data_IF_861721834366
#
_entry.id   IF_861721834366
#
_cell.length_a   1.000
_cell.length_b   1.000
_cell.length_c   1.000
_cell.angle_alpha   90.00
_cell.angle_beta   90.00
_cell.angle_gamma   90.00
#
_symmetry.space_group_name_H-M   'P 1'
#
loop_
_entity.id
_entity.type
_entity.pdbx_description
1 polymer ?
#
# COMPACT_ATOMS: atom_id res chain seq x y z
N UNK A 1 10.35 -26.61 6.75
CA UNK A 1 9.26 -27.74 6.32
C UNK A 1 8.72 -26.81 5.50
N UNK A 2 7.92 -26.93 4.02
CA UNK A 2 7.17 -26.41 3.69
C UNK A 2 5.77 -27.15 3.95
N UNK A 3 5.48 -25.59 3.90
CA UNK A 3 3.57 -25.73 3.95
C UNK A 3 2.74 -25.79 2.76
N UNK A 4 1.98 -26.20 2.17
CA UNK A 4 1.07 -27.04 0.99
C UNK A 4 -0.01 -25.39 1.14
N UNK A 5 -0.34 -25.31 1.84
CA UNK A 5 -1.22 -23.73 2.34
C UNK A 5 -0.77 -22.81 2.24
N UNK A 6 0.44 -22.44 1.87
CA UNK A 6 1.04 -20.98 1.85
C UNK A 6 2.13 -21.07 0.91
N UNK A 7 2.24 -20.34 -0.05
CA UNK A 7 3.04 -19.72 -1.08
C UNK A 7 4.18 -18.69 -0.89
N UNK A 8 5.12 -19.18 -1.73
CA UNK A 8 6.56 -18.08 -1.27
C UNK A 8 5.76 -16.64 -2.02
N UNK A 9 6.13 -15.57 -1.33
CA UNK A 9 6.11 -14.20 -2.11
C UNK A 9 6.60 -13.39 -1.89
N UNK A 10 7.02 -12.28 -2.62
CA UNK A 10 7.96 -10.47 -2.06
C UNK A 10 7.04 -9.63 -2.68
N UNK A 11 8.00 -8.37 -2.38
CA UNK A 11 6.99 -7.27 -2.02
C UNK A 11 6.65 -6.66 -3.59
N UNK A 12 8.09 -6.72 -4.25
CA UNK A 12 7.85 -5.92 -5.74
C UNK A 12 8.60 -6.85 -6.57
N UNK A 13 7.63 -6.59 -7.84
CA UNK A 13 8.79 -6.85 -9.16
C UNK A 13 9.29 -5.52 -10.19
N UNK A 14 10.50 -6.14 -10.76
CA UNK A 14 10.99 -5.15 -11.62
C UNK A 14 10.17 -4.93 -12.48
N UNK A 15 10.04 -3.43 -13.55
CA UNK A 15 9.41 -3.48 -14.88
C UNK A 15 10.40 -3.35 -15.79
N UNK A 16 10.07 -4.14 -16.90
CA UNK A 16 11.00 -4.07 -18.31
C UNK A 16 9.83 -3.98 -19.34
N UNK A 17 10.22 -3.03 -20.32
CA UNK A 17 9.18 -1.91 -21.04
C UNK A 17 7.75 -2.53 -20.73
N UNK A 18 7.43 -1.63 -19.58
CA UNK A 18 6.06 -1.62 -18.61
C UNK A 18 5.76 -3.32 -18.53
N UNK A 19 5.94 -4.29 -18.47
CA UNK A 19 5.60 -5.41 -18.17
C UNK A 19 6.55 -5.95 -16.69
N UNK A 20 5.55 -6.53 -16.13
CA UNK A 20 5.84 -7.22 -14.42
C UNK A 20 7.38 -8.21 -14.95
N UNK A 21 8.30 -7.84 -14.39
CA UNK A 21 9.56 -9.24 -14.45
C UNK A 21 10.00 -9.64 -13.05
N UNK A 22 10.41 -10.85 -12.84
CA UNK A 22 10.78 -11.19 -11.70
C UNK A 22 12.00 -10.54 -11.09
N UNK A 23 12.15 -9.98 -9.81
CA UNK A 23 13.14 -9.14 -9.79
C UNK A 23 14.55 -10.24 -9.63
N UNK A 24 15.71 -9.78 -10.20
CA UNK A 24 17.15 -10.92 -9.98
C UNK A 24 16.81 -10.93 -8.38
N UNK A 25 17.05 -9.80 -7.85
CA UNK A 25 17.24 -9.85 -5.79
C UNK A 25 15.72 -9.66 -5.19
N UNK A 26 15.09 -11.16 -4.96
CA UNK A 26 13.89 -10.71 -4.73
C UNK A 26 14.00 -10.22 -3.13
N UNK A 27 15.03 -9.77 -2.38
CA UNK A 27 14.89 -9.79 -1.03
C UNK A 27 13.92 -10.81 -0.29
N UNK A 28 13.70 -9.95 0.72
CA UNK A 28 12.52 -10.96 1.73
C UNK A 28 11.67 -12.18 1.15
N UNK A 29 11.52 -13.15 1.57
CA UNK A 29 10.54 -13.48 1.09
C UNK A 29 9.38 -13.96 2.27
N UNK A 30 8.02 -13.62 1.23
CA UNK A 30 7.34 -13.52 2.58
C UNK A 30 6.20 -15.08 2.03
N UNK A 31 4.96 -15.11 3.57
CA UNK A 31 4.55 -16.31 3.56
C UNK A 31 3.09 -15.82 2.63
N UNK A 32 2.30 -16.06 1.51
CA UNK A 32 0.98 -16.04 1.20
C UNK A 32 0.36 -17.00 1.48
N UNK A 33 -0.63 -16.61 2.29
CA UNK A 33 -1.48 -17.88 2.62
C UNK A 33 -2.74 -17.75 2.21
N UNK A 34 -2.95 -19.71 1.97
CA UNK A 34 -4.03 -20.08 1.20
C UNK A 34 -5.43 -20.28 2.65
N UNK A 35 -6.20 -19.91 2.18
CA UNK A 35 -7.59 -20.54 3.10
C UNK A 35 -8.30 -21.82 2.33
N UNK A 36 -7.70 -22.98 2.25
CA UNK A 36 -8.33 -23.89 1.56
C UNK A 36 -9.70 -24.35 1.49
N UNK A 37 -10.36 -23.76 2.53
CA UNK A 37 -11.84 -24.00 3.06
C UNK A 37 -12.60 -22.74 2.26
N UNK A 38 -11.86 -21.68 2.19
CA UNK A 38 -12.34 -20.62 1.92
C UNK A 38 -12.07 -19.54 0.80
N UNK A 39 -11.08 -20.22 -0.40
CA UNK A 39 -10.41 -19.41 -1.08
C UNK A 39 -11.16 -18.82 -2.15
N UNK A 40 -10.13 -17.42 -1.78
CA UNK A 40 -10.58 -16.01 -2.66
C UNK A 40 -10.66 -16.66 -4.46
N UNK A 41 -11.07 -15.24 -4.83
CA UNK A 41 -10.72 -15.40 -6.43
C UNK A 41 -9.17 -15.15 -6.94
N UNK A 42 -8.46 -14.50 -5.93
CA UNK A 42 -7.10 -14.09 -6.10
C UNK A 42 -6.78 -15.65 -5.71
N UNK A 43 -6.88 -16.18 -4.40
CA UNK A 43 -5.69 -17.26 -4.12
C UNK A 43 -6.13 -18.41 -5.24
N UNK A 44 -7.72 -18.69 -5.99
CA UNK A 44 -7.83 -19.51 -6.90
C UNK A 44 -7.20 -19.63 -7.91
N UNK A 45 -7.19 -17.94 -8.40
CA UNK A 45 -6.02 -17.81 -9.67
C UNK A 45 -4.89 -18.42 -9.46
N UNK A 46 -4.39 -17.66 -8.35
CA UNK A 46 -2.78 -18.03 -7.70
C UNK A 46 -2.34 -19.88 -7.85
N UNK A 47 -3.24 -20.57 -7.07
CA UNK A 47 -3.07 -22.07 -7.49
C UNK A 47 -3.52 -22.81 -8.48
N UNK A 48 -4.07 -21.58 -9.47
CA UNK A 48 -4.17 -22.36 -10.87
C UNK A 48 -2.86 -21.93 -12.07
N UNK A 49 -2.03 -21.57 -11.36
CA UNK A 49 -0.84 -21.07 -12.35
C UNK A 49 0.45 -21.80 -11.71
N UNK A 50 0.92 -22.14 -12.91
CA UNK A 50 2.19 -23.05 -12.98
C UNK A 50 3.68 -21.92 -12.72
N UNK A 51 3.65 -20.90 -12.94
CA UNK A 51 4.33 -19.33 -13.56
C UNK A 51 4.22 -18.45 -12.31
N UNK A 52 5.21 -17.62 -11.94
CA UNK A 52 4.84 -16.60 -11.05
C UNK A 52 3.68 -15.69 -11.24
N UNK A 53 3.15 -15.36 -10.57
CA UNK A 53 1.91 -14.70 -9.97
C UNK A 53 2.09 -13.22 -9.60
N UNK A 54 2.21 -12.46 -10.96
CA UNK A 54 2.04 -10.98 -10.49
C UNK A 54 0.12 -10.88 -10.46
N UNK A 55 0.12 -9.74 -9.10
CA UNK A 55 -0.92 -9.49 -8.30
C UNK A 55 -0.78 -8.00 -8.85
N UNK A 56 -2.51 -7.42 -9.71
CA UNK A 56 -2.65 -6.54 -9.86
C UNK A 56 -2.70 -5.48 -8.62
N UNK A 57 -3.79 -6.15 -7.56
CA UNK A 57 -3.02 -5.05 -6.41
C UNK A 57 -2.41 -5.98 -5.23
N UNK A 58 -1.91 -5.43 -4.33
CA UNK A 58 -1.03 -6.63 -3.07
C UNK A 58 -1.36 -6.48 -2.05
N UNK A 59 -1.46 -7.60 -2.14
CA UNK A 59 -2.31 -8.47 -1.19
C UNK A 59 -1.34 -8.77 0.47
N UNK A 60 -2.17 -8.97 1.35
CA UNK A 60 -1.79 -8.88 2.84
C UNK A 60 -0.74 -10.76 3.03
N UNK A 61 0.69 -10.47 3.05
CA UNK A 61 1.28 -11.75 3.54
C UNK A 61 0.80 -12.25 4.68
N UNK A 62 1.28 -13.10 5.52
CA UNK A 62 1.42 -13.53 6.61
C UNK A 62 1.40 -12.68 7.97
N UNK A 63 2.84 -11.96 8.04
CA UNK A 63 3.33 -10.61 8.76
C UNK A 63 2.62 -9.69 8.14
N UNK A 64 1.70 -9.16 7.26
CA UNK A 64 1.22 -8.25 7.27
C UNK A 64 1.78 -7.39 6.30
N UNK A 65 3.11 -7.86 5.35
CA UNK A 65 3.41 -7.00 4.45
C UNK A 65 2.71 -7.08 3.21
N UNK A 66 2.10 -6.15 2.81
CA UNK A 66 2.13 -6.23 1.31
C UNK A 66 2.81 -6.70 0.04
N UNK A 67 2.53 -8.05 -0.55
CA UNK A 67 2.88 -8.42 -1.53
C UNK A 67 2.38 -8.25 -3.20
N UNK A 68 3.46 -8.48 -4.15
CA UNK A 68 2.56 -7.74 -5.22
C UNK A 68 3.19 -9.12 -6.67
N UNK A 69 3.91 -10.01 -5.74
CA UNK A 69 4.59 -11.23 -6.70
C UNK A 69 4.76 -12.74 -5.93
N UNK A 70 3.77 -13.35 -6.57
CA UNK A 70 3.54 -14.70 -5.73
C UNK A 70 3.97 -15.89 -6.79
N UNK A 71 5.21 -16.73 -6.01
CA UNK A 71 6.08 -17.86 -6.92
C UNK A 71 4.64 -19.14 -6.81
N UNK A 72 5.20 -19.36 -7.89
CA UNK A 72 4.43 -21.26 -7.69
C UNK A 72 4.61 -21.96 -6.71
N UNK A 73 5.61 -21.79 -6.15
CA UNK A 73 6.36 -22.64 -5.04
C UNK A 73 5.41 -23.03 -3.52
N UNK A 74 5.40 -24.01 -2.75
CA UNK A 74 5.05 -23.86 -1.26
C UNK A 74 6.29 -22.83 -0.79
N UNK A 75 5.77 -22.25 0.08
CA UNK A 75 6.21 -21.47 1.27
C UNK A 75 7.21 -22.29 2.30
N UNK A 76 8.63 -22.15 2.08
CA UNK A 76 9.07 -23.38 3.11
C UNK A 76 9.85 -22.26 4.12
N UNK A 77 9.45 -22.83 5.48
CA UNK A 77 10.13 -22.50 6.94
C UNK A 77 11.35 -22.42 6.72
N UNK A 78 12.06 -23.26 5.77
CA UNK A 78 13.56 -23.61 6.62
C UNK A 78 14.58 -22.71 5.54
N UNK A 79 14.06 -21.64 4.65
CA UNK A 79 14.99 -21.30 3.73
C UNK A 79 15.74 -19.63 4.21
N UNK A 80 17.12 -19.67 4.18
CA UNK A 80 16.96 -18.41 4.97
C UNK A 80 17.06 -17.28 4.52
N UNK A 81 16.20 -17.39 3.30
CA UNK A 81 15.55 -15.95 3.07
C UNK A 81 14.40 -15.59 3.54
N UNK A 82 13.64 -16.50 3.87
CA UNK A 82 12.11 -16.06 4.12
C UNK A 82 11.85 -15.25 5.96
N UNK A 83 10.81 -14.11 5.43
CA UNK A 83 10.46 -13.10 6.46
C UNK A 83 10.20 -14.23 8.10
N UNK A 84 10.80 -14.01 8.73
CA UNK A 84 10.89 -14.77 10.37
C UNK A 84 9.52 -14.76 10.97
N UNK A 85 9.05 -13.58 10.76
CA UNK A 85 7.48 -13.63 11.15
C UNK A 85 6.51 -14.08 10.25
N UNK A 86 6.67 -13.76 8.73
CA UNK A 86 6.19 -15.15 8.18
C UNK A 86 5.89 -16.71 8.43
N UNK A 87 7.37 -17.18 8.57
CA UNK A 87 7.62 -18.40 9.47
C UNK A 87 6.66 -18.41 10.51
N UNK A 88 7.00 -17.69 11.41
CA UNK A 88 5.83 -17.99 12.97
C UNK A 88 4.06 -17.89 12.91
N UNK A 89 4.04 -16.89 12.08
CA UNK A 89 2.55 -17.11 11.24
C UNK A 89 1.99 -18.03 10.48
N UNK A 90 2.90 -18.75 9.12
CA UNK A 90 2.66 -19.46 8.69
C UNK A 90 2.34 -20.88 9.39
N UNK A 91 3.06 -21.14 10.95
CA UNK A 91 3.04 -22.05 11.80
C UNK A 91 2.05 -22.37 12.25
N UNK A 92 1.67 -20.85 13.48
CA UNK A 92 0.16 -21.12 13.45
C UNK A 92 -1.03 -21.21 12.86
N UNK A 93 -0.85 -20.61 11.41
CA UNK A 93 -1.76 -20.94 10.64
C UNK A 93 -2.47 -22.27 10.40
N UNK A 94 -0.95 -23.28 10.39
CA UNK A 94 -1.14 -24.90 10.16
C UNK A 94 -2.14 -25.64 11.47
N UNK A 95 -0.94 -25.12 12.40
CA UNK A 95 -1.28 -25.16 14.16
C UNK A 95 -2.02 -25.11 14.69
N UNK A 96 -2.18 -24.20 14.91
CA UNK A 96 -3.08 -23.36 15.57
C UNK A 96 -3.57 -21.90 15.27
N UNK A 97 -4.94 -22.42 14.88
CA UNK A 97 -6.04 -21.54 13.80
C UNK A 97 -6.58 -20.05 14.77
N UNK A 98 -6.59 -19.87 16.25
CA UNK A 98 -6.76 -19.45 17.09
C UNK A 98 -6.35 -18.21 17.46
N UNK A 99 -4.69 -18.82 18.13
CA UNK A 99 -3.41 -18.37 17.99
C UNK A 99 -3.18 -17.14 16.62
N UNK A 100 -3.31 -17.69 15.46
CA UNK A 100 -3.34 -16.73 14.28
C UNK A 100 -3.80 -15.48 14.18
N UNK A 101 -5.22 -15.93 14.70
CA UNK A 101 -6.04 -14.77 14.67
C UNK A 101 -5.96 -13.61 15.74
N UNK A 102 -5.94 -14.49 16.93
CA UNK A 102 -5.29 -13.46 17.97
C UNK A 102 -4.07 -12.38 17.47
N UNK A 103 -3.34 -13.29 16.99
CA UNK A 103 -2.01 -12.69 16.42
C UNK A 103 -2.27 -11.63 15.08
N UNK A 104 -3.02 -11.88 14.39
CA UNK A 104 -3.18 -10.74 13.71
C UNK A 104 -4.37 -9.52 14.01
N UNK A 105 -5.33 -9.87 15.06
CA UNK A 105 -6.07 -8.92 15.96
C UNK A 105 -5.00 -8.03 16.40
N UNK A 106 -3.84 -8.45 17.17
CA UNK A 106 -3.22 -7.51 18.00
C UNK A 106 -2.71 -6.42 16.73
N UNK A 107 -2.15 -7.05 15.79
CA UNK A 107 -1.74 -6.52 14.91
C UNK A 107 -2.48 -5.28 13.99
N UNK A 108 -3.17 -5.61 13.87
CA UNK A 108 -4.60 -4.74 13.59
C UNK A 108 -4.82 -3.77 14.26
N UNK A 109 -5.10 -3.74 15.64
CA UNK A 109 -4.72 -2.87 16.82
C UNK A 109 -3.59 -2.20 16.85
N UNK A 110 -3.36 -2.68 16.91
CA UNK A 110 -1.69 -1.50 16.70
C UNK A 110 -1.48 -0.86 15.68
N UNK A 111 -1.91 -1.18 14.56
CA UNK A 111 -1.84 -0.72 13.58
C UNK A 111 -2.97 0.94 13.61
N UNK A 112 -4.10 0.53 14.26
CA UNK A 112 -5.47 1.41 13.97
C UNK A 112 -4.55 2.83 15.01
N UNK A 113 -4.60 1.96 16.39
CA UNK A 113 -3.73 2.77 17.42
C UNK A 113 -2.63 4.30 16.39
N UNK A 114 -1.76 3.52 15.71
CA UNK A 114 -0.92 4.41 15.13
C UNK A 114 -1.24 5.16 14.16
N UNK A 115 -2.29 4.99 13.42
CA UNK A 115 -2.97 6.09 12.66
C UNK A 115 -4.03 6.50 13.47
N UNK A 116 -4.34 6.49 14.32
CA UNK A 116 -4.94 7.51 15.33
C UNK A 116 -3.90 8.62 15.54
N UNK A 117 -2.89 8.03 16.03
CA UNK A 117 -2.08 9.19 16.82
C UNK A 117 -1.26 10.41 15.91
N UNK A 118 -1.26 9.34 14.87
CA UNK A 118 -0.74 10.36 13.39
C UNK A 118 -1.63 11.32 13.36
N UNK A 119 -2.90 10.99 13.16
CA UNK A 119 -4.32 11.77 12.52
C UNK A 119 -4.21 12.87 13.67
N UNK A 120 -4.04 12.53 15.38
CA UNK A 120 -4.20 13.31 16.29
C UNK A 120 -3.29 14.37 16.49
N UNK A 121 -1.67 14.03 15.87
CA UNK A 121 -0.76 14.97 15.51
C UNK A 121 -0.90 16.26 14.61
N UNK A 122 -1.23 15.56 13.42
CA UNK A 122 -1.68 16.24 12.22
C UNK A 122 -2.90 17.42 12.30
N UNK A 123 -3.65 17.49 13.34
CA UNK A 123 -4.87 17.81 13.80
C UNK A 123 -4.42 19.03 14.50
N UNK A 124 -3.69 18.62 15.35
CA UNK A 124 -2.85 19.94 16.44
C UNK A 124 -2.00 20.68 15.73
N UNK A 125 -1.05 20.25 14.32
CA UNK A 125 -0.03 21.32 13.92
C UNK A 125 -0.96 21.76 13.14
N UNK A 126 -2.10 21.49 12.54
CA UNK A 126 -3.31 22.38 11.30
C UNK A 126 -3.56 23.33 12.30
N UNK A 127 -3.79 23.30 13.76
CA UNK A 127 -4.61 23.94 14.73
C UNK A 127 -3.42 24.97 14.72
N UNK A 128 -1.76 24.39 15.13
CA UNK A 128 -0.83 25.90 15.23
C UNK A 128 -1.02 26.35 13.80
N UNK A 129 -0.67 26.02 12.67
CA UNK A 129 -0.28 27.12 11.76
C UNK A 129 -1.74 27.55 11.58
N UNK A 130 -3.03 27.63 11.61
CA UNK A 130 -4.07 28.25 11.64
C UNK A 130 -4.14 29.51 13.10
N UNK A 131 -3.43 29.34 14.22
CA UNK A 131 -3.53 30.11 15.08
C UNK A 131 -2.12 30.93 15.12
N UNK A 132 -1.11 30.52 13.82
CA UNK A 132 -0.19 31.28 13.94
C UNK A 132 -0.14 32.26 12.78
N UNK A 133 -1.05 32.06 11.75
CA UNK A 133 -1.73 32.73 10.72
C UNK A 133 -2.47 33.24 11.62
N UNK A 134 -3.68 33.53 12.20
CA UNK A 134 -4.50 34.32 12.85
C UNK A 134 -3.39 35.37 14.00
N UNK A 135 -2.75 35.28 14.35
CA UNK A 135 -1.71 36.02 15.16
C UNK A 135 -0.99 36.63 14.53
N UNK A 136 -0.46 36.38 13.15
CA UNK A 136 0.44 37.52 12.33
C UNK A 136 -0.59 38.15 11.76
N UNK A 137 -1.78 38.45 12.34
CA UNK A 137 -2.36 39.63 11.52
C UNK A 137 -2.73 41.10 12.24
N UNK A 138 -1.63 41.06 12.08
CA UNK A 138 -1.35 42.84 12.65
C UNK A 138 -0.35 43.45 11.75
N UNK A 139 -0.78 43.43 10.58
CA UNK A 139 -0.16 44.62 9.82
C UNK A 139 -0.99 45.80 10.26
N UNK A 140 -0.27 47.20 10.20
CA UNK A 140 -1.25 48.02 10.64
C UNK A 140 -0.88 48.84 9.29
N UNK A 141 -1.46 49.65 8.54
CA UNK A 141 -1.27 50.20 7.33
C UNK A 141 -2.53 50.76 6.57
N UNK A 142 -3.68 51.10 7.06
CA UNK A 142 -4.43 52.18 6.20
C UNK A 142 -3.92 52.83 5.14
N UNK A 143 -4.73 53.07 4.04
CA UNK A 143 -4.72 54.00 3.25
C UNK A 143 -4.03 54.45 1.88
N UNK A 144 -3.80 53.84 1.06
CA UNK A 144 -4.44 55.16 0.01
C UNK A 144 -5.13 54.21 -1.69
N UNK A 145 -6.32 54.76 -1.80
CA UNK A 145 -6.37 54.53 -3.05
C UNK A 145 -5.88 55.28 -3.88
N UNK A 146 -5.21 55.06 -4.86
CA UNK A 146 -5.71 55.94 -6.35
C UNK A 146 -6.38 54.59 -8.10
N UNK A 147 -7.07 55.00 -8.00
CA UNK A 147 -7.89 54.76 -9.63
C UNK A 147 -6.34 54.86 -10.79
N UNK A 148 -6.22 53.50 -11.20
CA UNK A 148 -6.08 53.71 -12.70
C UNK A 148 -6.89 52.45 -13.38
N UNK A 149 -7.90 52.79 -14.39
CA UNK A 149 -8.16 52.37 -15.45
C UNK A 149 -7.25 52.08 -16.15
N UNK A 150 -7.99 51.30 -17.68
CA UNK A 150 -7.73 50.62 -18.71
C UNK A 150 -6.69 49.43 -19.26
N UNK A 151 -7.00 48.46 -19.25
CA UNK A 151 -7.14 47.74 -20.46
C UNK A 151 -7.57 46.69 -20.62
N UNK A 152 -8.96 46.48 -21.01
CA UNK A 152 -9.59 44.88 -21.95
C UNK A 152 -9.02 44.91 -22.74
N UNK A 153 -7.91 43.71 -22.95
CA UNK A 153 -7.64 43.24 -24.33
C UNK A 153 -8.28 42.20 -24.67
N UNK A 154 -9.09 42.10 -25.49
CA UNK A 154 -10.43 40.92 -25.78
C UNK A 154 -8.66 40.37 -26.94
N UNK A 155 -8.76 38.43 -25.96
CA UNK A 155 -8.28 37.75 -27.02
C UNK A 155 -9.29 37.39 -27.93
N UNK A 156 -9.12 37.54 -29.43
CA UNK A 156 -10.27 36.47 -30.02
C UNK A 156 -10.22 35.19 -29.88
N UNK A 157 -11.36 34.23 -30.15
CA UNK A 157 -11.72 32.79 -30.45
C UNK A 157 -11.46 32.97 -31.99
N UNK A 158 -10.43 31.92 -32.21
CA UNK A 158 -11.09 30.95 -33.74
C UNK A 158 -11.73 29.97 -33.61
N UNK A 159 -12.58 30.43 -34.37
CA UNK A 159 -13.64 29.33 -34.71
C UNK A 159 -13.17 27.97 -35.36
N UNK A 160 -13.27 26.79 -35.00
CA UNK A 160 -13.68 26.41 -36.19
C UNK A 160 -12.74 25.17 -36.85
N UNK A 161 -12.70 24.35 -36.88
CA UNK A 161 -13.10 23.03 -38.17
C UNK A 161 -13.72 21.60 -37.85
N UNK A 162 -14.52 21.42 -38.42
CA UNK A 162 -15.29 20.70 -38.83
C UNK A 162 -14.38 19.24 -39.45
N UNK A 163 -14.83 18.26 -39.70
CA UNK A 163 -14.64 16.73 -41.23
C UNK A 163 -13.65 16.01 -40.13
N UNK A 164 -13.76 15.05 -40.60
CA UNK A 164 -14.18 13.99 -40.72
C UNK A 164 -14.96 12.67 -39.92
#
# INVERSE_FOLDING_TARGET
MKLPSARSASCHFDSEHGEPVVPEEPGVIHAFLLDLDALTRTQQWVLNRNDVAFLDKPEESACGTRVSLVYPMPFNTDDPDVCPSCTTMATFWHTDREEFQVRVRLRHNRRVAREAERAAKAEKSTDLLKRSLKAGGLLPGDDESPDTSVHRAQSPRPDGFHQR
#
